data_IF_092720450487
#
_entry.id   IF_092720450487
#
_cell.length_a   1.000
_cell.length_b   1.000
_cell.length_c   1.000
_cell.angle_alpha   90.00
_cell.angle_beta   90.00
_cell.angle_gamma   90.00
#
_symmetry.space_group_name_H-M   'P 1'
#
loop_
_entity.id
_entity.type
_entity.pdbx_description
1 polymer ?
#
# COMPACT_ATOMS: atom_id res chain seq x y z
N UNK A 1 7.77 22.27 15.85
CA UNK A 1 8.43 21.83 14.51
C UNK A 1 8.18 20.25 14.17
N UNK A 2 8.43 19.69 12.94
CA UNK A 2 8.53 18.37 12.56
C UNK A 2 9.91 17.63 13.09
N UNK A 3 10.92 18.50 13.09
CA UNK A 3 12.43 18.08 13.71
C UNK A 3 12.19 17.86 15.26
N UNK A 4 11.64 18.40 15.85
CA UNK A 4 11.97 18.96 17.09
C UNK A 4 10.29 17.19 17.27
N UNK A 5 9.31 17.03 16.64
CA UNK A 5 8.70 16.18 17.10
C UNK A 5 9.19 14.50 16.42
N UNK A 6 9.88 14.24 15.39
CA UNK A 6 11.26 13.68 14.78
C UNK A 6 12.06 13.03 15.74
N UNK A 7 12.18 13.83 16.66
CA UNK A 7 13.44 13.12 17.57
C UNK A 7 13.05 13.33 18.52
N UNK A 8 11.91 13.53 19.26
CA UNK A 8 10.84 12.62 20.53
C UNK A 8 10.65 11.48 20.10
N UNK A 9 10.30 11.45 18.94
CA UNK A 9 9.47 9.76 18.29
C UNK A 9 10.74 9.25 18.45
N UNK A 10 11.83 9.42 17.88
CA UNK A 10 13.51 8.47 17.95
C UNK A 10 13.38 7.81 19.37
N UNK A 11 13.41 9.01 20.50
CA UNK A 11 13.55 8.84 21.84
C UNK A 11 12.76 7.63 22.45
N UNK A 12 11.47 8.10 22.16
CA UNK A 12 10.64 6.85 22.55
C UNK A 12 10.77 5.48 21.40
N UNK A 13 11.00 5.48 20.53
CA UNK A 13 11.00 4.53 19.79
C UNK A 13 12.77 3.71 20.65
N UNK A 14 13.37 4.71 20.78
CA UNK A 14 14.78 4.12 21.17
C UNK A 14 14.60 3.19 22.46
N UNK A 15 13.77 4.12 23.59
CA UNK A 15 13.63 3.46 24.67
C UNK A 15 12.62 2.00 24.79
N UNK A 16 11.46 2.12 23.64
CA UNK A 16 10.35 1.02 23.74
C UNK A 16 10.80 -0.30 22.64
N UNK A 17 11.92 0.26 21.75
CA UNK A 17 12.20 -1.04 20.80
C UNK A 17 12.65 -2.18 21.08
N UNK A 18 11.87 -3.56 20.63
CA UNK A 18 12.36 -5.03 21.05
C UNK A 18 14.34 -5.09 21.29
N UNK A 19 14.85 -4.63 19.86
CA UNK A 19 16.10 -4.75 19.97
C UNK A 19 16.34 -3.72 18.98
N UNK A 20 18.02 -3.68 19.32
CA UNK A 20 18.64 -2.67 18.37
C UNK A 20 18.82 -2.49 16.98
N UNK A 21 18.10 -3.73 16.20
CA UNK A 21 18.12 -4.22 14.72
C UNK A 21 17.76 -3.09 13.56
N UNK A 22 16.51 -1.92 14.34
CA UNK A 22 16.09 -0.81 13.45
C UNK A 22 15.53 0.02 14.25
N UNK A 23 16.35 1.20 13.46
CA UNK A 23 15.74 2.59 14.33
C UNK A 23 14.56 2.75 13.15
N UNK A 24 14.10 4.07 13.89
CA UNK A 24 12.31 4.47 13.73
C UNK A 24 12.13 5.05 12.20
N UNK A 25 13.40 5.49 11.06
CA UNK A 25 13.30 5.66 9.92
C UNK A 25 13.28 4.09 9.38
N UNK A 26 13.97 3.56 9.85
CA UNK A 26 13.89 2.17 8.69
C UNK A 26 12.73 1.11 8.86
N UNK A 27 12.57 1.17 10.59
CA UNK A 27 10.74 0.92 10.54
C UNK A 27 9.88 1.46 9.67
N UNK A 28 10.08 3.10 9.51
CA UNK A 28 8.98 3.60 8.48
C UNK A 28 8.61 3.08 7.05
N UNK A 29 10.37 3.09 6.77
CA UNK A 29 10.58 2.22 5.54
C UNK A 29 10.69 1.26 5.20
N UNK A 30 10.18 0.22 5.96
CA UNK A 30 10.25 -0.82 6.29
C UNK A 30 10.06 -1.83 4.80
N UNK A 31 11.14 -2.67 4.43
CA UNK A 31 11.07 -3.22 3.15
C UNK A 31 11.41 -2.56 2.37
N UNK A 32 11.45 -1.01 2.22
CA UNK A 32 11.35 0.07 0.88
C UNK A 32 10.36 0.39 0.86
N UNK A 33 9.44 0.45 1.82
CA UNK A 33 7.82 0.43 0.94
C UNK A 33 7.29 1.83 0.80
N UNK A 34 8.01 2.67 2.03
CA UNK A 34 8.00 4.52 1.09
C UNK A 34 8.97 4.65 0.01
N UNK A 35 10.17 4.38 0.14
CA UNK A 35 11.39 5.20 -0.38
C UNK A 35 11.03 4.17 -2.54
N UNK A 36 10.36 3.11 -2.08
CA UNK A 36 9.90 2.77 -3.50
C UNK A 36 8.55 3.49 -4.45
N UNK A 37 7.75 4.15 -3.29
CA UNK A 37 7.00 4.92 -3.83
C UNK A 37 7.65 6.40 -4.73
N UNK A 38 8.72 6.60 -4.44
CA UNK A 38 9.37 8.12 -5.26
C UNK A 38 10.46 7.75 -6.05
N UNK A 39 10.45 8.66 -7.40
CA UNK A 39 9.90 9.24 -7.60
C UNK A 39 7.67 8.65 -7.85
N UNK A 40 7.06 9.81 -7.08
CA UNK A 40 5.60 9.56 -7.69
C UNK A 40 4.97 9.20 -9.05
N UNK A 41 5.12 8.46 -9.52
CA UNK A 41 4.83 8.22 -10.90
C UNK A 41 3.24 8.52 -10.80
N UNK A 42 3.05 9.88 -12.28
CA UNK A 42 2.13 10.64 -12.57
C UNK A 42 0.70 9.57 -12.53
N UNK A 43 0.73 8.74 -13.06
CA UNK A 43 -0.56 7.66 -12.80
C UNK A 43 -0.12 6.41 -12.32
N UNK A 44 -0.96 6.18 -11.61
CA UNK A 44 -0.80 4.31 -10.73
C UNK A 44 -2.26 3.81 -10.66
N UNK A 45 -1.79 2.64 -10.91
CA UNK A 45 -3.26 1.68 -10.38
C UNK A 45 -3.18 1.53 -8.92
N UNK A 46 -3.84 1.49 -7.83
CA UNK A 46 -3.95 1.13 -6.76
C UNK A 46 -5.47 0.25 -6.74
N UNK A 47 -5.40 -1.02 -5.61
CA UNK A 47 -6.45 -1.98 -5.38
C UNK A 47 -6.07 -2.88 -3.56
N UNK A 48 -7.10 -2.49 -2.93
CA UNK A 48 -7.18 -2.91 -2.06
C UNK A 48 -6.55 -3.79 -1.67
N UNK A 49 -5.36 -4.15 -0.69
CA UNK A 49 -4.85 -5.17 -0.20
C UNK A 49 -6.34 -6.20 0.44
N UNK A 50 -7.26 -5.30 1.44
CA UNK A 50 -8.07 -6.39 2.31
C UNK A 50 -9.53 -5.62 1.51
N UNK A 51 -10.35 -6.78 2.31
CA UNK A 51 -11.83 -6.50 2.12
C UNK A 51 -12.80 -7.76 1.02
N UNK A 52 -14.36 -6.90 1.19
CA UNK A 52 -15.09 -8.08 1.01
C UNK A 52 -14.99 -8.18 -0.64
N UNK A 53 -14.32 -7.53 -1.78
CA UNK A 53 -14.48 -7.34 -3.42
C UNK A 53 -13.29 -7.28 -3.29
N UNK A 54 -12.01 -7.33 -4.71
CA UNK A 54 -11.25 -6.67 -5.16
C UNK A 54 -11.77 -5.22 -5.89
N UNK A 55 -11.25 -4.23 -5.34
CA UNK A 55 -11.83 -2.38 -5.87
C UNK A 55 -10.38 -2.05 -6.18
N UNK A 56 -10.28 -1.76 -7.50
CA UNK A 56 -9.61 -1.33 -8.29
C UNK A 56 -9.91 0.45 -8.23
N UNK A 57 -8.77 1.47 -8.68
CA UNK A 57 -8.94 2.58 -8.92
C UNK A 57 -7.68 3.60 -10.06
N UNK A 58 -7.69 4.21 -10.71
CA UNK A 58 -6.64 5.39 -11.35
C UNK A 58 -6.40 6.14 -10.45
N UNK A 59 -5.21 6.54 -9.89
CA UNK A 59 -4.57 7.63 -9.04
C UNK A 59 -4.02 8.66 -9.83
N UNK A 60 -4.19 9.88 -9.87
CA UNK A 60 -3.36 10.80 -10.75
C UNK A 60 -2.45 11.69 -9.81
N UNK A 61 -2.72 11.54 -8.87
CA UNK A 61 -2.78 12.36 -7.71
C UNK A 61 -0.96 12.73 -7.17
N UNK A 62 0.04 13.35 -7.71
CA UNK A 62 1.01 13.31 -7.63
C UNK A 62 1.98 13.29 -6.13
N UNK A 63 0.92 13.61 -5.22
CA UNK A 63 1.08 14.00 -3.74
C UNK A 63 1.09 12.73 -2.95
N UNK A 64 0.02 11.32 -3.78
CA UNK A 64 -0.68 10.52 -2.86
C UNK A 64 0.62 9.76 -2.33
N UNK A 65 0.76 9.48 -1.11
CA UNK A 65 1.24 8.67 -0.79
C UNK A 65 0.97 7.19 -0.47
N UNK A 66 1.01 6.00 -0.18
CA UNK A 66 -0.20 4.74 -0.60
C UNK A 66 0.74 4.24 0.80
N UNK A 67 -0.46 3.69 1.69
CA UNK A 67 -0.18 3.36 3.04
C UNK A 67 0.05 1.42 2.68
N UNK A 68 -0.03 0.89 3.36
CA UNK A 68 0.53 -0.78 3.11
C UNK A 68 -1.47 -1.87 3.35
N UNK A 69 -2.45 -0.80 3.50
CA UNK A 69 -3.50 -1.52 3.13
C UNK A 69 -3.74 -1.69 1.81
N UNK A 70 -2.86 -0.95 0.81
CA UNK A 70 -3.12 -0.93 -0.70
C UNK A 70 -2.06 -1.61 -1.23
N UNK A 71 -2.42 -1.94 -2.11
CA UNK A 71 -1.35 -2.55 -3.28
C UNK A 71 -0.99 -1.70 -4.69
N UNK A 72 -0.27 -1.63 -5.14
CA UNK A 72 -0.32 -0.29 -6.09
C UNK A 72 1.24 -0.42 -7.68
N UNK A 73 0.62 -0.26 -8.92
CA UNK A 73 1.67 -0.34 -9.99
C UNK A 73 1.57 0.89 -10.44
N UNK A 74 3.02 1.32 -10.84
CA UNK A 74 2.60 2.49 -12.36
C UNK A 74 2.37 2.07 -13.54
N UNK A 75 1.53 3.06 -14.12
CA UNK A 75 1.12 2.79 -15.36
C UNK A 75 1.53 3.66 -16.57
N UNK A 76 1.54 3.39 -17.41
CA UNK A 76 1.83 4.34 -18.38
C UNK A 76 1.17 5.11 -19.51
N UNK A 77 -0.22 4.76 -19.44
CA UNK A 77 -1.44 5.34 -20.48
C UNK A 77 -2.69 5.21 -19.33
N UNK A 78 -3.43 5.71 -20.19
CA UNK A 78 -4.98 6.04 -18.87
C UNK A 78 -5.80 4.37 -20.25
N UNK A 79 -5.73 3.79 -21.06
CA UNK A 79 -5.60 2.86 -21.31
C UNK A 79 -5.58 1.97 -20.56
N UNK A 80 -4.31 1.46 -20.61
CA UNK A 80 -3.59 0.54 -19.18
C UNK A 80 -4.59 0.86 -18.16
N UNK A 81 -4.54 1.67 -17.62
CA UNK A 81 -5.27 1.80 -16.41
C UNK A 81 -6.37 1.45 -16.52
N UNK A 82 -7.39 1.64 -17.65
CA UNK A 82 -8.46 1.46 -17.85
C UNK A 82 -9.16 0.00 -17.82
N UNK A 83 -8.28 -0.71 -18.30
CA UNK A 83 -7.66 -2.16 -18.74
C UNK A 83 -8.01 -2.70 -17.21
N UNK A 84 -6.82 -2.24 -16.73
CA UNK A 84 -6.17 -2.92 -15.66
C UNK A 84 -7.72 -2.61 -14.48
N UNK A 85 -8.27 -1.65 -14.41
CA UNK A 85 -9.08 -1.59 -14.10
C UNK A 85 -10.41 -1.95 -14.22
N UNK A 86 -10.67 -2.28 -15.32
CA UNK A 86 -12.07 -3.22 -15.61
C UNK A 86 -11.60 -4.61 -15.59
N UNK A 87 -10.58 -4.98 -15.62
CA UNK A 87 -10.08 -6.59 -15.25
C UNK A 87 -10.34 -7.10 -13.62
N UNK A 88 -9.88 -6.08 -12.58
CA UNK A 88 -9.45 -5.86 -10.99
C UNK A 88 -11.31 -5.76 -10.52
N UNK A 89 -11.90 -4.53 -11.19
CA UNK A 89 -13.28 -4.64 -10.71
C UNK A 89 -14.45 -5.68 -11.30
N UNK A 90 -13.93 -6.91 -11.98
CA UNK A 90 -14.81 -7.71 -12.59
C UNK A 90 -15.04 -8.63 -11.80
N UNK A 91 -16.82 -8.86 -11.55
CA UNK A 91 -16.81 -9.71 -10.62
C UNK A 91 -16.51 -11.45 -10.19
N UNK A 92 -16.12 -11.56 -11.93
CA UNK A 92 -15.14 -12.88 -12.01
C UNK A 92 -13.32 -12.94 -11.44
N UNK A 93 -12.89 -11.53 -11.29
CA UNK A 93 -11.44 -11.52 -10.77
C UNK A 93 -12.06 -11.54 -8.94
N UNK A 94 -13.19 -10.85 -9.03
CA UNK A 94 -13.24 -11.48 -7.08
C UNK A 94 -13.66 -12.61 -6.93
N UNK A 95 -14.22 -13.55 -7.60
CA UNK A 95 -14.53 -14.79 -7.56
C UNK A 95 -13.32 -15.75 -7.34
N UNK A 96 -12.43 -15.74 -8.93
CA UNK A 96 -11.05 -16.15 -8.54
C UNK A 96 -10.28 -16.04 -7.40
N UNK A 97 -9.80 -15.05 -7.25
CA UNK A 97 -9.05 -14.58 -6.19
C UNK A 97 -9.33 -15.02 -4.84
N UNK A 98 -10.83 -15.43 -4.75
CA UNK A 98 -11.60 -15.57 -3.75
C UNK A 98 -10.92 -17.22 -2.51
N UNK A 99 -10.19 -17.67 -3.28
CA UNK A 99 -9.63 -18.85 -2.63
C UNK A 99 -8.77 -18.57 -1.92
N UNK A 100 -7.72 -17.40 -2.17
CA UNK A 100 -6.22 -16.49 -1.84
C UNK A 100 -6.82 -15.63 -0.76
N UNK A 101 -8.09 -15.29 -0.83
CA UNK A 101 -8.32 -14.39 0.55
C UNK A 101 -8.31 -14.96 1.68
N UNK A 102 -7.83 -14.63 2.88
CA UNK A 102 -7.31 -15.13 4.29
C UNK A 102 -9.01 -15.04 5.07
N UNK A 103 -9.90 -15.59 5.09
CA UNK A 103 -11.01 -15.67 5.71
C UNK A 103 -10.86 -15.38 6.77
N UNK A 104 -11.78 -13.92 7.24
CA UNK A 104 -12.23 -13.25 8.51
C UNK A 104 -13.57 -12.90 8.58
N UNK A 105 -13.94 -13.07 9.31
CA UNK A 105 -15.63 -12.83 9.04
C UNK A 105 -16.21 -11.48 8.96
N UNK A 106 -14.73 -9.98 8.83
CA UNK A 106 -15.19 -9.33 8.32
C UNK A 106 -14.34 -8.06 7.25
N UNK A 107 -13.19 -8.38 7.04
CA UNK A 107 -11.84 -8.20 6.34
C UNK A 107 -11.32 -9.21 6.00
N UNK A 108 -10.72 -8.92 4.55
CA UNK A 108 -10.34 -10.37 3.60
C UNK A 108 -8.52 -9.64 2.96
N UNK A 109 -7.95 -10.10 3.85
CA UNK A 109 -6.40 -9.90 3.05
C UNK A 109 -6.18 -10.72 1.67
N UNK A 110 -5.77 -10.12 0.61
CA UNK A 110 -5.05 -10.97 -0.29
C UNK A 110 -3.66 -10.81 -0.19
N UNK A 111 -3.15 -12.17 -0.08
CA UNK A 111 -1.74 -12.28 0.32
C UNK A 111 -1.17 -12.66 -1.40
N UNK A 112 -0.04 -12.16 -1.08
CA UNK A 112 1.07 -13.10 -2.08
C UNK A 112 1.59 -14.11 -2.38
#
# INVERSE_FOLDING_TARGET
GLQQWWSRAEEIWNVNRSNGRMSLAERLDYQSTLSKQFPIPLLRVVYNRSGMHVVAAKLFNTRAILGSGLYWAPVHSEEEANYLCAVLNAPVTTELVRPFMTYGKDERDIAK
#
